data_IF_295716585243
#
_entry.id   IF_295716585243
#
_cell.length_a   1.000
_cell.length_b   1.000
_cell.length_c   1.000
_cell.angle_alpha   90.00
_cell.angle_beta   90.00
_cell.angle_gamma   90.00
#
_symmetry.space_group_name_H-M   'P 1'
#
loop_
_entity.id
_entity.type
_entity.pdbx_description
1 polymer ?
#
# COMPACT_ATOMS: atom_id res chain seq x y z
N UNK A 1 22.60 -49.73 42.81
CA UNK A 1 23.01 -48.44 42.34
C UNK A 1 22.20 -47.56 41.36
N UNK A 2 21.90 -46.29 41.19
CA UNK A 2 21.50 -45.75 40.28
C UNK A 2 22.53 -45.92 38.62
N UNK A 3 21.78 -46.94 37.92
CA UNK A 3 22.90 -46.92 36.53
C UNK A 3 23.07 -45.54 35.71
N UNK A 4 24.18 -45.14 35.50
CA UNK A 4 24.40 -43.64 34.77
C UNK A 4 24.02 -43.67 33.59
N UNK A 5 23.47 -44.61 32.48
CA UNK A 5 23.26 -44.71 31.26
C UNK A 5 21.38 -44.08 31.25
N UNK A 6 20.76 -44.56 32.55
CA UNK A 6 19.70 -44.10 32.33
C UNK A 6 19.40 -42.18 32.75
N UNK A 7 20.09 -42.14 33.40
CA UNK A 7 20.00 -40.29 33.66
C UNK A 7 20.89 -39.48 32.47
N UNK A 8 21.44 -39.72 31.38
CA UNK A 8 21.52 -39.08 30.27
C UNK A 8 20.51 -39.56 29.16
N UNK A 9 20.04 -40.45 29.16
CA UNK A 9 18.77 -40.52 28.40
C UNK A 9 17.60 -39.61 29.22
N UNK A 10 17.76 -40.03 29.59
CA UNK A 10 16.61 -38.78 30.62
C UNK A 10 16.74 -37.34 30.66
N UNK A 11 17.92 -36.85 30.39
CA UNK A 11 18.67 -35.37 29.86
C UNK A 11 18.66 -35.22 28.38
N UNK A 12 18.82 -36.14 27.86
CA UNK A 12 18.60 -36.03 26.27
C UNK A 12 17.15 -35.93 25.93
N UNK A 13 16.33 -36.67 26.39
CA UNK A 13 15.24 -36.55 25.74
C UNK A 13 14.52 -35.17 26.27
N UNK A 14 14.29 -34.94 27.88
CA UNK A 14 14.13 -33.32 28.11
C UNK A 14 14.78 -32.00 27.54
N UNK A 15 16.20 -32.11 26.33
CA UNK A 15 16.58 -31.24 25.64
C UNK A 15 15.63 -31.50 24.21
N UNK A 16 15.48 -32.66 24.32
CA UNK A 16 14.91 -32.92 22.70
C UNK A 16 13.51 -32.18 22.84
N UNK A 17 12.65 -32.25 23.59
CA UNK A 17 11.59 -31.60 23.69
C UNK A 17 11.55 -29.94 23.97
N UNK A 18 12.25 -29.76 24.65
CA UNK A 18 12.55 -28.16 24.83
C UNK A 18 12.99 -27.69 23.35
N UNK A 19 13.69 -28.21 22.63
CA UNK A 19 14.27 -27.67 21.57
C UNK A 19 12.78 -27.98 20.28
N UNK A 20 11.54 -28.79 20.50
CA UNK A 20 10.67 -28.81 19.54
C UNK A 20 9.46 -27.74 19.64
N UNK A 21 9.50 -26.95 21.50
CA UNK A 21 8.28 -26.52 21.94
C UNK A 21 9.07 -24.65 21.00
N UNK A 22 10.25 -24.20 20.58
CA UNK A 22 10.33 -23.17 19.91
C UNK A 22 10.37 -22.89 18.25
N UNK A 23 9.80 -24.01 18.24
CA UNK A 23 9.55 -23.90 16.51
C UNK A 23 7.99 -23.61 16.08
N UNK A 24 7.28 -22.75 17.30
CA UNK A 24 5.78 -21.91 17.16
C UNK A 24 6.24 -20.61 16.50
N UNK A 25 6.90 -20.30 15.76
CA UNK A 25 7.26 -18.83 15.15
C UNK A 25 5.79 -18.58 14.65
N UNK A 26 4.50 -17.82 15.42
CA UNK A 26 3.68 -17.14 14.65
C UNK A 26 4.24 -16.13 14.06
N UNK A 27 4.08 -16.18 12.32
CA UNK A 27 4.46 -15.29 11.90
C UNK A 27 3.15 -14.27 11.89
N UNK A 28 3.06 -12.91 12.14
CA UNK A 28 2.57 -11.67 12.34
C UNK A 28 1.54 -11.75 10.90
N UNK A 29 0.12 -11.52 10.84
CA UNK A 29 -0.87 -11.43 9.52
C UNK A 29 0.08 -10.44 8.92
N UNK A 30 0.67 -10.79 8.02
CA UNK A 30 0.78 -9.93 6.80
C UNK A 30 -0.81 -8.78 6.42
N UNK A 31 -0.38 -7.66 6.58
CA UNK A 31 -1.51 -7.03 6.76
C UNK A 31 -1.17 -6.49 5.11
N UNK A 32 -2.63 -7.35 4.77
CA UNK A 32 -2.63 -6.89 2.84
C UNK A 32 -2.77 -5.41 2.81
N UNK A 33 -1.90 -4.78 2.58
CA UNK A 33 -2.42 -3.22 2.30
C UNK A 33 -2.91 -3.51 0.41
N UNK A 34 -4.44 -4.07 0.49
CA UNK A 34 -5.25 -4.02 -0.62
C UNK A 34 -5.27 -2.18 -0.83
N UNK A 35 -5.79 -2.25 -1.91
CA UNK A 35 -6.21 -0.87 -2.07
C UNK A 35 -7.59 -0.14 -1.43
N UNK A 36 -7.35 0.69 -0.60
CA UNK A 36 -8.55 0.66 0.34
C UNK A 36 -10.10 0.96 -0.45
N UNK A 37 -10.67 -0.01 0.27
CA UNK A 37 -12.11 0.64 -0.03
C UNK A 37 -13.44 1.09 1.16
N UNK A 38 -13.87 2.34 0.64
CA UNK A 38 -14.06 3.34 1.99
C UNK A 38 -15.62 3.93 1.68
N UNK A 39 -16.31 3.28 2.61
CA UNK A 39 -17.90 3.37 3.09
C UNK A 39 -17.88 5.29 2.49
N UNK A 40 -17.38 6.55 2.96
CA UNK A 40 -17.22 7.54 3.05
C UNK A 40 -17.17 8.00 1.87
N UNK A 41 -17.87 8.82 1.20
CA UNK A 41 -17.22 9.70 0.40
C UNK A 41 -16.55 10.63 0.31
N UNK A 42 -15.62 11.18 -0.86
CA UNK A 42 -14.47 11.90 -0.75
C UNK A 42 -15.08 13.18 -0.94
N UNK A 43 -14.97 14.50 -0.07
CA UNK A 43 -14.79 15.23 -0.28
C UNK A 43 -14.98 16.09 -2.23
N UNK A 44 -15.80 17.26 -2.60
CA UNK A 44 -15.61 17.78 -4.06
C UNK A 44 -14.15 17.99 -4.09
N UNK A 45 -13.59 17.88 -4.67
CA UNK A 45 -12.36 18.28 -5.69
C UNK A 45 -11.94 19.63 -5.11
N UNK A 46 -10.73 20.12 -4.72
CA UNK A 46 -10.20 21.52 -5.16
C UNK A 46 -10.21 22.43 -6.05
N UNK A 47 -10.44 23.73 -6.46
CA UNK A 47 -9.64 24.24 -7.30
C UNK A 47 -9.00 24.97 -7.50
N UNK A 48 -8.24 24.27 -8.14
CA UNK A 48 -6.47 24.46 -8.28
C UNK A 48 -5.89 25.48 -9.23
N UNK A 49 -5.64 26.87 -9.37
CA UNK A 49 -5.08 27.62 -9.68
C UNK A 49 -3.46 27.19 -10.27
N UNK A 50 -2.97 27.14 -11.38
CA UNK A 50 -2.02 26.54 -11.61
C UNK A 50 -1.16 27.10 -12.32
N UNK A 51 -1.68 28.27 -13.35
CA UNK A 51 -0.90 29.41 -14.25
C UNK A 51 -0.37 28.24 -15.68
N UNK A 52 0.86 29.19 -15.81
CA UNK A 52 1.31 28.51 -17.46
C UNK A 52 2.28 27.04 -17.05
N UNK A 53 2.55 26.20 -17.82
CA UNK A 53 3.44 25.62 -17.49
C UNK A 53 5.18 26.14 -17.56
N UNK A 54 5.46 25.55 -16.37
CA UNK A 54 7.42 25.96 -16.32
C UNK A 54 8.20 26.14 -17.44
N UNK A 55 7.81 24.77 -18.45
CA UNK A 55 8.42 24.55 -19.51
C UNK A 55 7.37 23.77 -20.65
N UNK A 56 7.56 23.90 -21.83
CA UNK A 56 6.86 23.51 -22.59
C UNK A 56 6.91 22.51 -22.70
N UNK A 57 5.54 21.71 -22.92
CA UNK A 57 5.44 20.38 -23.14
C UNK A 57 5.34 19.75 -21.80
N UNK A 58 5.61 20.48 -20.45
CA UNK A 58 5.08 20.03 -19.11
C UNK A 58 3.55 19.75 -18.96
N UNK A 59 2.58 18.91 -18.39
CA UNK A 59 1.42 18.20 -18.29
C UNK A 59 1.84 18.66 -16.76
N UNK A 60 -0.20 19.09 -16.07
CA UNK A 60 -0.88 19.52 -15.28
C UNK A 60 -1.20 18.15 -14.85
N UNK A 61 -0.28 17.47 -13.81
CA UNK A 61 -0.76 16.42 -12.99
C UNK A 61 -1.82 17.38 -11.59
N UNK A 62 -3.40 17.33 -12.14
CA UNK A 62 -4.44 17.69 -10.99
C UNK A 62 -3.99 16.88 -9.39
N UNK A 63 -4.41 17.92 -8.46
CA UNK A 63 -4.54 17.35 -6.97
C UNK A 63 -5.87 16.84 -6.88
N UNK A 64 -5.37 15.24 -5.71
CA UNK A 64 -6.36 14.73 -5.28
C UNK A 64 -6.38 14.76 -3.97
N UNK A 65 -8.12 14.32 -3.42
CA UNK A 65 -7.90 13.23 -2.10
C UNK A 65 -7.69 11.95 -1.74
N UNK A 66 -6.47 12.44 -0.93
CA UNK A 66 -5.80 10.83 -0.51
C UNK A 66 -6.57 10.33 1.07
N UNK A 67 -7.02 9.11 1.29
CA UNK A 67 -7.21 8.46 2.54
C UNK A 67 -6.04 8.79 3.10
N UNK A 68 -6.45 8.96 4.05
CA UNK A 68 -5.22 9.31 5.45
C UNK A 68 -5.73 8.45 6.88
N UNK A 69 -4.99 8.07 7.80
CA UNK A 69 -5.67 8.02 9.05
C UNK A 69 -6.59 8.18 9.96
N UNK A 70 -6.59 9.84 9.68
CA UNK A 70 -7.40 10.41 10.23
C UNK A 70 -8.62 11.13 9.40
N UNK A 71 -8.47 10.59 7.99
CA UNK A 71 -9.86 11.19 6.92
C UNK A 71 -9.21 11.14 5.72
N UNK A 72 -9.71 12.08 4.70
CA UNK A 72 -9.23 12.51 3.57
C UNK A 72 -8.24 13.73 3.70
N UNK A 73 -7.14 13.99 3.25
CA UNK A 73 -6.42 14.84 2.87
C UNK A 73 -5.64 15.02 1.68
N UNK A 74 -5.70 16.45 0.91
CA UNK A 74 -5.81 16.93 -0.18
C UNK A 74 -4.25 16.95 -0.26
N UNK A 75 -4.18 16.19 -1.56
CA UNK A 75 -2.82 16.32 -2.15
C UNK A 75 -2.21 17.26 -3.47
N UNK A 76 -1.96 18.27 -3.24
CA UNK A 76 -1.41 19.13 -4.19
C UNK A 76 -1.40 18.99 -5.74
N UNK A 77 -1.84 19.60 -6.69
CA UNK A 77 -1.34 18.53 -7.94
C UNK A 77 0.04 19.95 -8.18
N UNK A 78 0.85 18.95 -9.45
CA UNK A 78 2.07 19.57 -10.05
C UNK A 78 2.06 19.55 -11.12
N UNK A 79 2.97 20.29 -11.75
CA UNK A 79 3.50 20.64 -12.88
C UNK A 79 4.43 19.13 -13.20
N UNK A 80 4.70 18.31 -14.48
CA UNK A 80 5.54 17.29 -14.43
C UNK A 80 6.05 16.75 -16.32
N UNK A 81 7.01 16.44 -16.34
CA UNK A 81 7.72 17.03 -17.50
C UNK A 81 7.04 15.69 -18.86
N UNK A 82 6.77 15.57 -19.36
CA UNK A 82 6.20 14.92 -20.65
C UNK A 82 6.82 13.62 -20.80
N UNK A 83 6.29 12.80 -20.94
CA UNK A 83 6.90 11.18 -21.77
C UNK A 83 6.50 10.73 -22.47
N UNK A 84 7.08 11.03 -23.68
CA UNK A 84 6.89 10.69 -24.80
C UNK A 84 6.21 9.04 -25.10
N UNK A 85 5.18 8.64 -26.04
CA UNK A 85 4.44 8.00 -26.58
C UNK A 85 3.69 7.58 -24.68
N UNK A 86 3.30 8.31 -24.02
CA UNK A 86 2.12 8.07 -22.37
C UNK A 86 1.50 9.00 -22.52
N UNK A 87 0.17 9.04 -21.91
CA UNK A 87 -0.62 9.81 -21.35
C UNK A 87 -0.59 9.37 -20.13
N UNK A 88 -0.80 10.67 -18.95
CA UNK A 88 -1.57 10.43 -17.99
C UNK A 88 -3.33 10.34 -17.97
N UNK A 89 -3.29 9.15 -16.72
CA UNK A 89 -4.63 8.90 -16.22
C UNK A 89 -4.99 9.46 -14.78
N UNK A 90 -5.92 10.61 -14.54
CA UNK A 90 -6.08 11.44 -13.54
C UNK A 90 -6.24 10.60 -12.67
N UNK A 91 -5.88 10.42 -11.47
CA UNK A 91 -6.67 10.07 -9.85
C UNK A 91 -7.96 10.58 -9.98
N UNK A 92 -8.96 9.32 -10.10
CA UNK A 92 -10.36 9.57 -9.67
C UNK A 92 -10.78 9.11 -8.42
N UNK A 93 -11.50 9.34 -7.51
CA UNK A 93 -12.69 8.49 -6.77
C UNK A 93 -13.69 7.85 -7.18
N UNK A 94 -13.92 6.34 -7.89
CA UNK A 94 -15.10 5.98 -7.91
C UNK A 94 -16.19 4.64 -7.19
N UNK A 95 -17.06 5.07 -7.31
CA UNK A 95 -17.90 4.44 -6.14
C UNK A 95 -18.39 3.26 -6.90
N UNK A 96 -17.92 1.96 -6.17
CA UNK A 96 -18.15 -0.02 -6.76
C UNK A 96 -19.41 -0.27 -5.61
N UNK A 97 -19.59 -1.48 -5.82
CA UNK A 97 -21.10 -1.87 -5.31
C UNK A 97 -20.45 -2.17 -3.74
N UNK A 98 -18.74 -2.11 -3.54
CA UNK A 98 -18.52 -2.44 -1.99
C UNK A 98 -18.07 -0.95 -1.39
N UNK A 99 -18.15 0.11 -2.58
CA UNK A 99 -17.84 1.66 -1.74
C UNK A 99 -16.97 2.30 -2.11
N UNK A 100 -16.13 3.70 -2.25
CA UNK A 100 -15.66 4.48 -2.92
C UNK A 100 -14.30 3.88 -3.03
N UNK A 101 -12.94 4.03 -4.48
CA UNK A 101 -11.97 3.60 -4.34
C UNK A 101 -11.47 4.46 -5.68
N UNK A 102 -9.86 4.64 -5.17
CA UNK A 102 -9.25 5.57 -5.79
C UNK A 102 -8.81 4.79 -6.91
N UNK A 103 -8.74 5.42 -8.16
CA UNK A 103 -8.15 4.93 -9.29
C UNK A 103 -7.53 6.13 -10.07
N UNK A 104 -6.57 5.66 -11.34
CA UNK A 104 -5.80 6.26 -11.85
C UNK A 104 -4.64 6.61 -10.88
N UNK A 105 -3.74 7.97 -11.47
CA UNK A 105 -2.46 8.25 -10.74
C UNK A 105 -1.32 7.56 -11.35
N UNK A 106 -1.38 6.91 -13.38
CA UNK A 106 -0.52 6.46 -14.00
C UNK A 106 -0.40 7.15 -15.19
N UNK A 107 0.85 6.94 -15.56
CA UNK A 107 1.36 6.98 -17.18
C UNK A 107 1.12 5.77 -18.01
N UNK A 108 -0.17 5.68 -18.95
CA UNK A 108 0.13 4.54 -19.43
C UNK A 108 -0.19 4.61 -21.08
N UNK A 109 0.76 3.90 -21.65
CA UNK A 109 1.28 3.69 -23.11
C UNK A 109 0.41 4.23 -23.95
N UNK A 110 0.39 5.07 -24.77
CA UNK A 110 -0.20 5.79 -26.14
C UNK A 110 -0.47 4.09 -27.03
N UNK A 111 -1.46 3.43 -27.58
CA UNK A 111 -1.51 2.44 -28.58
C UNK A 111 -2.25 3.72 -29.73
N UNK A 112 -1.54 2.53 -31.00
CA UNK A 112 -1.57 3.08 -32.22
C UNK A 112 -2.45 2.25 -32.64
#
# INVERSE_FOLDING_TARGET
>A
MPRPGLRIASLAMALSLALALSACVVAPPRRYYGPAVLVAPPPPPHVEYYGAPPYPGYIWIGGYWRWAPHGYVWMRGHWAPPRPGFHWVPRRWVHTPRGWRLRGGRWVRESY
#
